data_IF_084075870546
#
_entry.id   IF_084075870546
#
_cell.length_a   1.000
_cell.length_b   1.000
_cell.length_c   1.000
_cell.angle_alpha   90.00
_cell.angle_beta   90.00
_cell.angle_gamma   90.00
#
_symmetry.space_group_name_H-M   'P 1'
#
loop_
_entity.id
_entity.type
_entity.pdbx_description
1 polymer ?
#
# COMPACT_ATOMS: atom_id res chain seq x y z
N UNK A 1 -0.98 -3.58 8.12
CA UNK A 1 -2.21 -2.27 7.89
C UNK A 1 -2.70 -2.37 6.63
N UNK A 2 -2.00 -2.81 5.29
CA UNK A 2 -2.95 -2.68 4.03
C UNK A 2 -4.29 -3.73 4.54
N UNK A 3 -3.78 -5.23 4.66
CA UNK A 3 -4.74 -6.73 4.61
C UNK A 3 -6.06 -5.72 5.67
N UNK A 4 -5.75 -5.36 6.65
CA UNK A 4 -6.58 -4.86 8.07
C UNK A 4 -7.58 -3.74 7.27
N UNK A 5 -7.13 -2.62 6.69
CA UNK A 5 -8.42 -2.23 5.66
C UNK A 5 -8.51 -2.49 4.10
N UNK A 6 -8.70 -3.92 4.05
CA UNK A 6 -9.29 -4.33 2.70
C UNK A 6 -10.24 -3.63 2.49
N UNK A 7 -9.86 -3.67 1.04
CA UNK A 7 -11.56 -2.48 -0.16
C UNK A 7 -11.47 -0.78 0.09
N UNK A 8 -10.51 -0.44 1.48
CA UNK A 8 -10.05 0.74 1.86
C UNK A 8 -9.50 1.78 1.32
N UNK A 9 -9.06 3.10 0.71
CA UNK A 9 -8.24 3.31 0.38
C UNK A 9 -7.39 3.97 1.46
N UNK A 10 -5.89 3.52 1.75
CA UNK A 10 -5.17 4.27 2.79
C UNK A 10 -3.94 4.92 1.84
N UNK A 11 -3.39 6.41 2.14
CA UNK A 11 -2.68 7.45 2.46
C UNK A 11 -1.42 6.53 2.69
N UNK A 12 -0.97 7.86 1.73
CA UNK A 12 1.05 7.36 2.47
C UNK A 12 1.23 8.06 3.98
N UNK A 13 0.56 8.83 3.83
CA UNK A 13 0.86 9.65 5.06
C UNK A 13 -0.12 8.45 6.11
N UNK A 14 -1.41 7.68 6.26
CA UNK A 14 -1.83 6.82 7.03
C UNK A 14 -0.92 6.00 7.34
N UNK A 15 -0.49 4.83 6.34
CA UNK A 15 0.67 3.89 5.90
C UNK A 15 1.88 4.37 6.81
N UNK A 16 2.10 5.58 6.51
CA UNK A 16 4.01 5.81 7.09
C UNK A 16 3.29 5.77 9.11
N UNK A 17 2.81 7.21 9.27
CA UNK A 17 1.88 7.24 10.78
C UNK A 17 1.55 6.13 11.75
N UNK A 18 1.34 5.12 10.54
CA UNK A 18 0.40 3.73 11.74
C UNK A 18 1.72 2.32 11.27
N UNK A 19 2.72 2.68 10.28
CA UNK A 19 3.25 1.42 10.30
C UNK A 19 5.08 1.97 10.98
N UNK A 20 5.36 3.29 10.66
CA UNK A 20 6.37 3.68 10.98
C UNK A 20 5.95 5.06 11.80
N UNK A 21 6.73 5.14 13.17
CA UNK A 21 6.01 6.14 14.46
C UNK A 21 6.82 7.03 14.01
N UNK A 22 6.09 8.44 14.48
CA UNK A 22 6.45 10.74 13.81
C UNK A 22 8.17 10.49 14.15
N UNK A 23 9.16 9.80 14.69
CA UNK A 23 10.62 9.83 14.35
C UNK A 23 11.06 9.40 13.25
N UNK A 24 10.67 8.85 12.17
CA UNK A 24 11.03 8.53 10.61
C UNK A 24 11.23 9.83 10.16
N UNK A 25 12.70 10.36 10.40
CA UNK A 25 12.89 11.67 9.67
C UNK A 25 13.66 11.44 8.31
N UNK A 26 13.01 10.27 7.57
CA UNK A 26 13.02 9.76 6.07
C UNK A 26 12.45 10.63 5.12
N UNK A 27 12.43 9.86 3.91
CA UNK A 27 12.10 10.58 2.61
C UNK A 27 10.31 9.42 3.09
N UNK A 28 9.42 10.40 2.34
CA UNK A 28 8.20 10.29 1.96
C UNK A 28 7.71 8.87 1.10
N UNK A 29 9.15 9.02 0.83
CA UNK A 29 9.14 7.65 -0.69
C UNK A 29 9.33 5.84 0.01
N UNK A 30 9.44 6.00 1.01
CA UNK A 30 10.26 4.63 1.96
C UNK A 30 8.59 4.04 1.83
N UNK A 31 7.80 4.48 1.92
CA UNK A 31 6.20 3.77 1.63
C UNK A 31 6.14 3.26 0.15
N UNK A 32 6.72 4.23 -0.90
CA UNK A 32 6.60 3.19 -2.29
C UNK A 32 7.66 2.27 -2.65
N UNK A 33 8.76 2.32 -1.90
CA UNK A 33 10.24 1.27 -1.98
C UNK A 33 9.53 -0.09 -1.08
N UNK A 34 8.56 0.40 0.20
CA UNK A 34 8.15 -0.61 0.86
C UNK A 34 7.16 -1.54 -0.22
N UNK A 35 6.21 -0.83 -0.48
CA UNK A 35 5.31 -1.46 -1.07
C UNK A 35 5.52 -2.18 -2.65
N UNK A 36 6.25 -1.60 -2.87
CA UNK A 36 6.91 -2.41 -4.29
C UNK A 36 7.74 -3.54 -4.18
N UNK A 37 8.75 -3.48 -2.48
CA UNK A 37 9.08 -4.66 -2.31
C UNK A 37 7.47 -6.03 -1.99
N UNK A 38 6.85 -5.38 -1.37
CA UNK A 38 5.36 -5.93 -1.36
C UNK A 38 4.81 -6.91 -2.43
N UNK A 39 4.44 -5.87 -3.17
CA UNK A 39 4.63 -6.07 -4.49
C UNK A 39 4.95 -7.56 -5.01
N UNK A 40 6.51 -7.56 -5.08
CA UNK A 40 7.60 -8.41 -5.52
C UNK A 40 7.46 -9.92 -4.93
N UNK A 41 6.52 -9.63 -3.02
CA UNK A 41 6.47 -11.02 -2.72
C UNK A 41 5.37 -11.48 -2.82
N UNK A 42 4.11 -10.54 -2.76
CA UNK A 42 2.51 -11.32 -2.89
C UNK A 42 1.44 -10.82 -4.03
N UNK A 43 2.09 -10.34 -4.82
CA UNK A 43 1.56 -9.64 -6.02
C UNK A 43 2.08 -10.21 -7.24
N UNK A 44 2.71 -11.61 -7.07
CA UNK A 44 3.02 -12.05 -8.34
C UNK A 44 2.14 -13.20 -9.10
N UNK A 45 0.65 -13.19 -8.32
CA UNK A 45 0.23 -13.75 -9.00
C UNK A 45 -1.09 -13.31 -9.48
N UNK A 46 -2.02 -13.95 -10.09
CA UNK A 46 -3.18 -13.25 -11.04
C UNK A 46 -4.07 -13.74 -9.49
N UNK A 47 -4.86 -13.37 -9.25
CA UNK A 47 -5.31 -11.24 -9.99
C UNK A 47 -4.47 -10.32 -9.12
N UNK A 48 -3.87 -9.08 -9.69
CA UNK A 48 -3.40 -8.41 -8.78
C UNK A 48 -4.03 -7.59 -7.91
N UNK A 49 -3.31 -7.74 -6.78
CA UNK A 49 -4.04 -7.15 -5.19
C UNK A 49 -4.03 -6.03 -5.11
N UNK A 50 -2.84 -5.66 -5.35
CA UNK A 50 -2.19 -4.30 -4.52
C UNK A 50 -2.62 -2.86 -5.89
N UNK A 51 -3.84 -2.24 -5.71
CA UNK A 51 -3.91 -1.14 -6.46
C UNK A 51 -3.49 0.12 -6.17
N UNK A 52 -2.28 0.59 -6.71
CA UNK A 52 -2.23 2.37 -6.97
C UNK A 52 -3.30 3.32 -6.96
N UNK A 53 -3.81 3.99 -6.39
CA UNK A 53 -4.90 5.23 -6.79
C UNK A 53 -3.32 6.75 -6.39
N UNK A 54 -3.61 7.05 -7.72
CA UNK A 54 -2.75 8.23 -8.10
C UNK A 54 -3.47 9.02 -7.33
N UNK A 55 -2.33 10.34 -6.65
CA UNK A 55 -2.55 11.53 -6.04
C UNK A 55 -3.56 10.80 -4.64
N UNK A 56 -3.58 9.65 -4.13
CA UNK A 56 -4.13 9.32 -2.68
C UNK A 56 -4.17 8.09 -2.15
N UNK A 57 -3.17 7.32 -2.54
CA UNK A 57 -2.49 6.23 -2.07
C UNK A 57 -2.63 4.84 -2.57
N UNK A 58 -2.78 3.88 -1.95
CA UNK A 58 -2.65 2.41 -2.10
C UNK A 58 -4.49 1.89 -1.57
N UNK A 59 -5.05 0.52 -2.40
CA UNK A 59 -5.80 0.02 -2.15
C UNK A 59 -5.47 -1.64 -2.15
N UNK A 60 -6.16 -2.33 -1.10
CA UNK A 60 -5.73 -3.97 -1.29
C UNK A 60 -7.41 -4.10 -1.62
N UNK A 61 -7.45 -4.93 -2.58
CA UNK A 61 -8.79 -5.67 -3.20
C UNK A 61 -8.78 -6.69 -4.58
N UNK A 62 -9.73 -7.53 -4.60
CA UNK A 62 -9.43 -8.30 -5.66
C UNK A 62 -9.77 -7.38 -6.90
N UNK A 63 -9.50 -7.52 -7.86
CA UNK A 63 -10.22 -6.90 -9.37
C UNK A 63 -11.65 -6.87 -9.35
N UNK A 64 -12.87 -6.41 -9.87
CA UNK A 64 -13.74 -6.34 -10.20
C UNK A 64 -13.58 -7.49 -11.10
N UNK A 65 -14.20 -8.99 -11.01
CA UNK A 65 -14.69 -9.54 -12.08
C UNK A 65 -15.23 -8.48 -13.46
N UNK A 66 -14.75 -8.35 -14.88
CA UNK A 66 -15.51 -8.42 -16.04
C UNK A 66 -16.86 -8.82 -15.99
#
# INVERSE_FOLDING_TARGET
>A
YLMINADRVVSKSQILDHVWQYDFRGDMGIVETYVSYLRKKIDIYEPPLIHTIRGVGYRLRLPAKK
#
